data_IF_018048827931
#
_entry.id   IF_018048827931
#
_cell.length_a   1.000
_cell.length_b   1.000
_cell.length_c   1.000
_cell.angle_alpha   90.00
_cell.angle_beta   90.00
_cell.angle_gamma   90.00
#
_symmetry.space_group_name_H-M   'P 1'
#
loop_
_entity.id
_entity.type
_entity.pdbx_description
1 polymer ?
#
# COMPACT_ATOMS: atom_id res chain seq x y z
N UNK A 1 -11.12 3.03 -9.18
CA UNK A 1 -12.61 3.45 -9.27
C UNK A 1 -13.13 2.92 -8.83
N UNK A 2 -14.75 3.26 -8.03
CA UNK A 2 -16.01 2.43 -7.88
C UNK A 2 -15.58 1.71 -6.23
N UNK A 3 -14.56 2.56 -5.39
CA UNK A 3 -14.36 1.49 -4.11
C UNK A 3 -15.29 2.21 -3.19
N UNK A 4 -15.31 0.82 -2.00
CA UNK A 4 -16.63 1.59 -0.72
C UNK A 4 -15.72 1.28 0.58
N UNK A 5 -15.59 2.19 1.24
CA UNK A 5 -14.92 2.73 2.22
C UNK A 5 -15.83 2.31 3.24
N UNK A 6 -15.92 1.56 4.55
CA UNK A 6 -16.89 1.29 5.51
C UNK A 6 -16.29 2.39 6.41
N UNK A 7 -16.90 3.53 7.52
CA UNK A 7 -16.54 4.20 8.06
C UNK A 7 -16.19 3.94 9.60
N UNK A 8 -15.24 4.81 10.14
CA UNK A 8 -14.45 4.33 11.25
C UNK A 8 -13.11 3.45 10.90
N UNK A 9 -12.24 3.60 9.62
CA UNK A 9 -11.34 2.73 9.35
C UNK A 9 -10.11 4.12 8.84
N UNK A 10 -9.27 4.31 9.33
CA UNK A 10 -8.28 4.98 8.52
C UNK A 10 -7.77 4.73 7.31
N UNK A 11 -7.04 5.45 6.22
CA UNK A 11 -6.44 4.95 5.00
C UNK A 11 -5.30 5.40 4.73
N UNK A 12 -4.37 5.05 5.12
CA UNK A 12 -2.75 5.29 5.67
C UNK A 12 -2.17 5.92 4.06
N UNK A 13 -1.37 7.03 4.40
CA UNK A 13 -0.89 7.96 3.63
C UNK A 13 -0.16 6.63 2.31
N UNK A 14 -0.47 7.26 1.15
CA UNK A 14 0.00 6.51 -0.34
C UNK A 14 -0.34 5.23 -0.23
N UNK A 15 -1.92 4.74 0.15
CA UNK A 15 -2.27 3.87 0.13
C UNK A 15 -3.36 3.56 -1.31
N UNK A 16 -3.12 2.70 -2.05
CA UNK A 16 -3.52 2.25 -2.77
C UNK A 16 -4.85 1.27 -2.96
N UNK A 17 -6.36 1.91 -3.16
CA UNK A 17 -7.02 0.81 -2.98
C UNK A 17 -7.73 0.65 -4.62
N UNK A 18 -7.97 -0.87 -4.53
CA UNK A 18 -8.23 -1.29 -6.24
C UNK A 18 -9.63 -0.86 -6.65
N UNK A 19 -9.90 -1.19 -8.01
CA UNK A 19 -11.17 -0.52 -8.30
C UNK A 19 -12.15 -1.49 -7.47
N UNK A 20 -13.24 -1.28 -7.53
CA UNK A 20 -14.22 -2.21 -6.70
C UNK A 20 -13.87 -2.67 -5.41
N UNK A 21 -13.08 -2.41 -5.08
CA UNK A 21 -13.06 -2.62 -3.14
C UNK A 21 -13.69 -2.22 -2.29
N UNK A 22 -13.78 -3.39 -1.58
CA UNK A 22 -14.79 -2.92 -0.32
C UNK A 22 -14.32 -2.64 1.20
N UNK A 23 -13.53 -1.76 1.57
CA UNK A 23 -12.90 -1.67 2.75
C UNK A 23 -13.23 -1.85 3.97
N UNK A 24 -13.17 -2.64 4.74
CA UNK A 24 -13.81 -2.81 6.25
C UNK A 24 -12.30 -2.95 7.36
N UNK A 25 -11.61 -2.51 6.87
CA UNK A 25 -10.71 -2.38 8.03
C UNK A 25 -9.85 -1.47 7.91
N UNK A 26 -9.03 -0.48 8.85
CA UNK A 26 -7.86 0.41 8.93
C UNK A 26 -6.77 -0.08 7.49
N UNK A 27 -6.17 0.76 6.39
CA UNK A 27 -5.71 0.26 5.62
C UNK A 27 -4.06 1.01 5.97
N UNK A 28 -2.96 0.44 6.18
CA UNK A 28 -1.95 0.79 6.60
C UNK A 28 -1.22 2.13 4.94
N UNK A 29 -0.58 2.79 5.41
CA UNK A 29 0.31 3.40 4.77
C UNK A 29 1.24 2.55 3.61
N UNK A 30 1.36 3.03 1.96
CA UNK A 30 2.01 2.42 1.46
C UNK A 30 0.96 1.18 0.44
N UNK A 31 -0.06 0.74 1.58
CA UNK A 31 -0.68 -0.64 1.40
C UNK A 31 -1.27 -0.31 -0.13
N UNK A 32 -0.83 -1.98 -0.88
CA UNK A 32 -2.04 -2.08 -1.90
C UNK A 32 -2.96 -2.97 -1.62
N UNK A 33 -4.33 -2.87 -1.73
CA UNK A 33 -5.81 -3.58 -1.14
C UNK A 33 -6.68 -3.48 -2.21
N UNK A 34 -6.73 -5.17 -2.48
CA UNK A 34 -8.23 -4.82 -3.81
C UNK A 34 -9.20 -6.07 -2.76
N UNK A 35 -10.13 -5.92 -3.91
CA UNK A 35 -11.83 -7.34 -3.24
C UNK A 35 -12.47 -6.72 -2.49
N UNK A 36 -13.66 -7.48 -2.80
CA UNK A 36 -14.42 -7.41 -1.52
C UNK A 36 -15.12 -8.32 -0.92
N UNK A 37 -14.56 -8.44 0.58
CA UNK A 37 -14.24 -7.45 1.66
C UNK A 37 -12.62 -7.39 0.69
N UNK A 38 -11.87 -6.26 1.19
CA UNK A 38 -10.90 -5.57 0.79
C UNK A 38 -9.94 -6.45 1.33
N UNK A 39 -8.63 -7.47 0.62
CA UNK A 39 -7.44 -7.69 1.26
C UNK A 39 -6.14 -6.77 1.13
N UNK A 40 -5.15 -6.87 1.80
CA UNK A 40 -3.67 -6.37 1.27
C UNK A 40 -3.07 -7.45 0.29
N UNK A 41 -2.75 -6.89 -0.83
CA UNK A 41 -2.07 -7.41 -2.13
C UNK A 41 -0.79 -7.49 -2.20
N UNK A 42 -0.47 -6.26 -1.36
CA UNK A 42 1.02 -5.78 -1.43
C UNK A 42 1.07 -4.30 -1.02
N UNK A 43 2.50 -3.23 -1.81
CA UNK A 43 2.47 -2.31 -1.15
C UNK A 43 2.80 -1.42 -2.67
N UNK A 44 2.78 -0.08 -2.65
CA UNK A 44 2.50 0.65 -3.79
C UNK A 44 3.85 1.87 -3.50
N UNK A 45 4.55 2.14 -4.11
CA UNK A 45 5.10 3.88 -4.13
C UNK A 45 4.46 4.44 -4.20
N UNK A 46 5.13 6.47 -4.01
CA UNK A 46 4.18 7.28 -3.63
C UNK A 46 3.77 7.75 -5.83
N UNK A 47 4.70 6.96 -6.62
CA UNK A 47 4.42 7.58 -7.84
C UNK A 47 3.35 6.05 -8.65
N UNK A 48 2.96 5.04 -7.52
CA UNK A 48 1.81 3.85 -7.84
C UNK A 48 2.18 3.24 -8.94
N UNK A 49 3.53 2.38 -8.24
CA UNK A 49 4.64 1.43 -8.78
C UNK A 49 4.26 0.63 -7.51
N UNK A 50 4.42 -0.94 -8.08
CA UNK A 50 4.29 -1.98 -6.71
C UNK A 50 5.19 -2.17 -6.14
N UNK A 51 5.77 -1.85 -4.85
CA UNK A 51 6.63 -2.36 -4.53
C UNK A 51 7.29 -4.11 -4.06
N UNK A 52 8.11 -4.43 -4.57
CA UNK A 52 8.84 -5.62 -4.40
C UNK A 52 9.99 -5.54 -3.16
N UNK A 53 9.66 -6.33 -2.27
CA UNK A 53 10.41 -6.10 -1.18
C UNK A 53 11.98 -6.86 -1.31
N UNK A 54 12.85 -7.29 -1.25
CA UNK A 54 13.75 -8.32 -0.93
C UNK A 54 14.16 -8.67 0.10
N UNK A 55 14.85 -10.21 0.48
CA UNK A 55 14.62 -10.47 1.88
C UNK A 55 15.64 -9.50 2.67
N UNK A 56 15.70 -8.32 2.61
CA UNK A 56 16.42 -7.33 3.21
C UNK A 56 15.47 -6.44 4.07
N UNK A 57 14.28 -6.49 3.02
CA UNK A 57 12.55 -5.88 3.32
C UNK A 57 12.97 -4.38 2.63
N UNK A 58 13.73 -4.51 1.44
CA UNK A 58 14.31 -3.04 0.89
C UNK A 58 13.36 -3.04 -0.69
N UNK A 59 13.27 -2.01 -0.63
CA UNK A 59 12.54 -1.82 -2.35
C UNK A 59 12.77 -1.12 -3.18
N UNK A 60 12.75 -0.71 -4.25
CA UNK A 60 13.46 0.28 -4.99
C UNK A 60 12.16 0.82 -5.83
N UNK A 61 11.03 2.04 -5.88
CA UNK A 61 10.57 2.62 -7.18
C UNK A 61 11.43 2.56 -8.80
N UNK A 62 10.84 1.94 -9.81
CA UNK A 62 11.09 1.88 -10.81
C UNK A 62 11.25 3.19 -11.27
N UNK A 63 10.39 4.47 -10.98
CA UNK A 63 10.66 5.77 -11.34
C UNK A 63 11.39 6.70 -10.65
N UNK A 64 10.78 7.07 -9.68
CA UNK A 64 11.22 7.62 -8.69
C UNK A 64 12.73 7.24 -8.37
N UNK A 65 12.91 6.28 -8.85
CA UNK A 65 14.01 5.97 -7.37
C UNK A 65 14.53 5.98 -6.02
N UNK A 66 13.57 6.03 -5.69
CA UNK A 66 12.96 6.07 -4.08
C UNK A 66 13.46 4.98 -3.38
N UNK A 67 14.21 4.52 -1.92
CA UNK A 67 14.01 3.32 -1.05
C UNK A 67 12.86 3.66 -0.40
N UNK A 68 12.24 2.28 -0.49
CA UNK A 68 11.38 1.75 0.83
C UNK A 68 11.85 0.62 1.68
N UNK A 69 11.54 0.72 2.63
CA UNK A 69 11.91 -0.22 3.74
C UNK A 69 10.79 -0.88 4.28
N UNK A 70 10.43 -1.73 4.66
CA UNK A 70 9.33 -2.88 5.09
C UNK A 70 10.09 -3.40 6.05
N UNK A 71 9.43 -2.73 7.37
CA UNK A 71 9.53 -3.58 8.76
C UNK A 71 8.50 -3.55 9.77
N UNK A 72 8.53 -4.52 10.40
CA UNK A 72 7.24 -4.78 10.80
C UNK A 72 5.95 -4.62 10.72
N UNK A 73 5.64 -4.98 9.30
CA UNK A 73 4.59 -4.58 8.62
C UNK A 73 4.10 -3.43 8.42
N UNK A 74 5.02 -2.45 8.49
CA UNK A 74 5.42 -1.10 8.24
C UNK A 74 6.35 -0.76 6.80
N UNK A 75 5.74 0.30 6.09
CA UNK A 75 6.56 0.61 4.80
C UNK A 75 7.09 2.26 5.09
N UNK A 76 8.14 2.24 5.36
CA UNK A 76 8.73 3.39 4.79
C UNK A 76 9.69 4.33 3.81
N UNK A 77 9.68 5.52 3.82
CA UNK A 77 10.94 5.58 2.54
C UNK A 77 12.66 5.84 3.20
N UNK A 78 12.84 5.26 3.18
CA UNK A 78 14.53 5.59 3.39
C UNK A 78 14.82 6.63 2.81
N UNK A 79 15.49 7.77 3.58
CA UNK A 79 15.80 9.25 2.60
C UNK A 79 17.62 8.57 2.73
#
# INVERSE_FOLDING_TARGET
ANATIVCGHDIGEYAFIGAGAVVTKTVPAYALVVGNPARQAGWMSEYGHRLNFDAQGLAVCPESKEKYKLENGKVTKAI
#
